data_IF_982735427532
#
_entry.id   IF_982735427532
#
_cell.length_a   1.000
_cell.length_b   1.000
_cell.length_c   1.000
_cell.angle_alpha   90.00
_cell.angle_beta   90.00
_cell.angle_gamma   90.00
#
_symmetry.space_group_name_H-M   'P 1'
#
loop_
_entity.id
_entity.type
_entity.pdbx_description
1 polymer ?
#
# COMPACT_ATOMS: atom_id res chain seq x y z
N UNK A 1 -13.49 -3.09 -4.67
CA UNK A 1 -13.44 -4.49 -3.71
C UNK A 1 -13.75 -4.08 -2.84
N UNK A 2 -13.98 -3.29 -1.95
CA UNK A 2 -14.65 -2.95 -0.48
C UNK A 2 -16.09 -2.50 -0.12
N UNK A 3 -17.26 -2.88 -1.09
CA UNK A 3 -18.41 -2.86 -1.35
C UNK A 3 -18.79 -3.51 -0.21
N UNK A 4 -18.35 -4.17 0.40
CA UNK A 4 -19.30 -5.27 1.48
C UNK A 4 -18.58 -5.04 2.27
N UNK A 5 -17.53 -3.98 2.82
CA UNK A 5 -16.93 -3.80 4.17
C UNK A 5 -18.26 -2.90 4.72
N UNK A 6 -17.84 -2.78 6.13
CA UNK A 6 -18.58 -1.62 7.21
C UNK A 6 -17.65 -0.85 7.07
N UNK A 7 -17.95 0.67 7.22
CA UNK A 7 -17.25 1.97 7.09
C UNK A 7 -16.51 1.64 8.62
N UNK A 8 -16.89 1.18 9.71
CA UNK A 8 -15.57 0.72 10.93
C UNK A 8 -14.52 -0.10 9.91
N UNK A 9 -14.79 -1.03 10.04
CA UNK A 9 -13.88 -1.88 9.26
C UNK A 9 -12.70 -1.29 7.92
N UNK A 10 -13.42 -0.54 7.34
CA UNK A 10 -12.70 0.58 6.15
C UNK A 10 -11.66 1.58 7.61
N UNK A 11 -11.89 1.80 8.24
CA UNK A 11 -11.80 3.05 9.04
C UNK A 11 -10.33 2.40 9.72
N UNK A 12 -10.58 0.80 10.12
CA UNK A 12 -9.67 0.58 11.04
C UNK A 12 -8.40 0.03 10.43
N UNK A 13 -8.42 -0.40 8.89
CA UNK A 13 -7.69 -0.93 7.64
C UNK A 13 -6.55 0.63 7.47
N UNK A 14 -7.69 1.25 7.76
CA UNK A 14 -6.95 2.73 7.57
C UNK A 14 -5.59 2.99 8.72
N UNK A 15 -5.97 2.72 9.52
CA UNK A 15 -5.16 3.10 10.99
C UNK A 15 -4.23 1.70 10.93
N UNK A 16 -4.54 0.55 10.27
CA UNK A 16 -3.14 0.00 9.98
C UNK A 16 -2.56 0.10 9.12
N UNK A 17 -2.53 1.15 7.97
CA UNK A 17 -1.72 1.51 7.33
C UNK A 17 -0.55 2.61 8.31
N UNK A 18 0.59 3.07 8.00
CA UNK A 18 1.15 4.15 8.07
C UNK A 18 0.96 5.40 7.22
N UNK A 19 0.11 5.65 5.82
CA UNK A 19 -0.57 6.42 5.49
C UNK A 19 -1.53 7.06 6.10
N UNK A 20 -2.13 5.94 6.45
CA UNK A 20 -4.13 6.26 7.31
C UNK A 20 -4.92 6.52 6.29
N UNK A 21 -4.97 5.63 4.92
CA UNK A 21 -5.33 5.80 3.77
C UNK A 21 -5.32 4.28 3.27
N UNK A 22 -6.63 3.84 2.97
CA UNK A 22 -6.68 3.07 1.45
C UNK A 22 -5.70 3.07 0.19
N UNK A 23 -5.14 2.34 -0.70
CA UNK A 23 -4.32 2.86 -1.69
C UNK A 23 -5.66 2.19 -2.46
N UNK A 24 -5.36 2.82 -3.80
CA UNK A 24 -6.40 3.06 -5.15
C UNK A 24 -5.16 1.91 -5.62
N UNK A 25 -6.26 1.35 -7.24
CA UNK A 25 -5.73 0.61 -8.01
C UNK A 25 -4.84 1.87 -8.89
N UNK A 26 -4.70 2.54 -8.84
CA UNK A 26 -3.79 3.93 -9.58
C UNK A 26 -2.33 3.62 -9.12
N UNK A 27 -2.42 3.43 -7.25
CA UNK A 27 -1.57 3.23 -6.74
C UNK A 27 -0.48 2.39 -7.01
N UNK A 28 -1.05 1.12 -8.02
CA UNK A 28 0.00 -0.12 -8.42
C UNK A 28 0.08 -0.03 -9.40
N UNK A 29 -0.95 0.95 -10.34
CA UNK A 29 -1.05 1.24 -11.76
C UNK A 29 0.92 2.16 -11.55
N UNK A 30 0.79 2.74 -10.99
CA UNK A 30 1.67 3.78 -11.38
C UNK A 30 2.77 3.18 -10.79
N UNK A 31 3.18 2.44 -10.13
CA UNK A 31 4.65 1.43 -9.43
C UNK A 31 5.29 0.99 -10.83
N UNK A 32 3.66 0.27 -11.22
CA UNK A 32 4.02 -1.09 -12.43
C UNK A 32 4.80 -0.05 -13.37
N UNK A 33 3.96 0.63 -13.61
CA UNK A 33 4.58 2.17 -14.96
C UNK A 33 5.79 2.14 -14.67
N UNK A 34 6.42 2.91 -13.27
CA UNK A 34 7.76 2.96 -13.09
C UNK A 34 8.81 1.90 -12.99
N UNK A 35 8.44 0.78 -13.03
CA UNK A 35 9.31 -0.89 -13.09
C UNK A 35 9.55 -0.90 -14.54
N UNK A 36 8.16 -0.36 -15.64
CA UNK A 36 8.24 -1.23 -16.61
C UNK A 36 9.35 -0.03 -17.51
N UNK A 37 9.35 1.24 -17.46
CA UNK A 37 9.94 2.62 -17.75
C UNK A 37 11.75 1.67 -17.79
N UNK A 38 12.34 2.67 -18.40
CA UNK A 38 13.97 3.23 -18.15
C UNK A 38 14.62 3.44 -17.05
N UNK A 39 13.95 4.13 -16.24
CA UNK A 39 13.97 4.15 -14.86
C UNK A 39 14.71 3.33 -14.07
N UNK A 40 14.24 2.21 -14.17
CA UNK A 40 14.15 1.53 -13.42
C UNK A 40 14.98 0.51 -13.54
N UNK A 41 15.99 0.40 -14.71
CA UNK A 41 17.04 -0.45 -15.40
C UNK A 41 18.35 -0.98 -14.42
N UNK A 42 18.26 -0.19 -13.15
CA UNK A 42 19.20 -1.07 -12.14
C UNK A 42 18.29 -1.82 -10.98
N UNK A 43 17.05 -2.15 -11.30
CA UNK A 43 16.12 -2.37 -10.17
C UNK A 43 15.82 -4.09 -10.66
N UNK A 44 16.08 -5.23 -9.94
CA UNK A 44 16.23 -6.21 -10.40
C UNK A 44 15.48 -6.81 -8.71
N UNK A 45 15.07 -8.98 -8.82
CA UNK A 45 15.15 -8.95 -8.20
C UNK A 45 14.08 -9.00 -6.83
N UNK A 46 13.44 -7.95 -7.04
CA UNK A 46 12.95 -7.13 -6.04
C UNK A 46 11.06 -7.54 -5.41
N UNK A 47 11.11 -7.33 -4.14
CA UNK A 47 9.51 -7.23 -4.05
C UNK A 47 9.02 -5.83 -3.54
N UNK A 48 8.54 -5.29 -4.44
CA UNK A 48 7.88 -4.34 -3.99
C UNK A 48 6.47 -4.02 -3.94
N UNK A 49 5.91 -3.46 -2.56
CA UNK A 49 5.00 -3.55 -1.71
C UNK A 49 4.70 -2.14 -1.68
N UNK A 50 3.71 -1.56 -2.80
CA UNK A 50 2.58 -0.14 -3.00
C UNK A 50 1.81 -0.29 -1.74
N UNK A 51 1.42 -0.52 -0.62
CA UNK A 51 0.78 -1.24 -0.05
C UNK A 51 0.45 0.44 1.19
N UNK A 52 0.90 1.55 1.24
CA UNK A 52 0.92 2.40 2.35
C UNK A 52 1.49 2.26 3.56
N UNK A 53 2.46 1.42 3.64
CA UNK A 53 2.82 0.72 5.05
C UNK A 53 2.43 -0.19 5.72
N UNK A 54 1.35 -0.97 5.12
CA UNK A 54 0.28 -2.12 5.80
C UNK A 54 1.17 -3.22 6.47
N UNK A 55 2.28 -3.72 5.40
CA UNK A 55 3.15 -4.88 5.84
C UNK A 55 4.22 -4.80 6.91
N UNK A 56 4.79 -3.55 7.13
CA UNK A 56 5.76 -3.21 8.04
C UNK A 56 5.78 -2.10 8.60
N UNK A 57 4.57 -1.79 8.70
CA UNK A 57 3.75 -0.72 9.86
C UNK A 57 3.64 -1.22 11.39
N UNK A 58 4.80 -1.07 12.18
CA UNK A 58 4.28 -1.12 13.51
C UNK A 58 3.37 -0.28 14.33
N UNK A 59 2.42 -0.46 14.95
CA UNK A 59 1.86 0.55 15.34
C UNK A 59 2.33 0.62 17.21
N UNK A 60 3.05 1.84 17.06
CA UNK A 60 3.88 2.23 18.50
C UNK A 60 3.02 2.42 19.58
N UNK A 61 1.48 2.68 19.04
CA UNK A 61 0.89 2.94 20.18
C UNK A 61 -0.58 1.49 20.82
N UNK A 62 0.05 -0.01 20.52
CA UNK A 62 0.11 -1.22 21.20
C UNK A 62 0.85 -1.65 22.18
N UNK A 63 1.80 -1.11 22.97
CA UNK A 63 2.80 -0.97 23.59
C UNK A 63 2.66 -0.41 25.61
#
# INVERSE_FOLDING_TARGET
MNSRLSTSTIEDLKRNTALGVLGTTSDVAEIVLFLASSKANFITGQIISPNGGFLIFCICDLI
#
